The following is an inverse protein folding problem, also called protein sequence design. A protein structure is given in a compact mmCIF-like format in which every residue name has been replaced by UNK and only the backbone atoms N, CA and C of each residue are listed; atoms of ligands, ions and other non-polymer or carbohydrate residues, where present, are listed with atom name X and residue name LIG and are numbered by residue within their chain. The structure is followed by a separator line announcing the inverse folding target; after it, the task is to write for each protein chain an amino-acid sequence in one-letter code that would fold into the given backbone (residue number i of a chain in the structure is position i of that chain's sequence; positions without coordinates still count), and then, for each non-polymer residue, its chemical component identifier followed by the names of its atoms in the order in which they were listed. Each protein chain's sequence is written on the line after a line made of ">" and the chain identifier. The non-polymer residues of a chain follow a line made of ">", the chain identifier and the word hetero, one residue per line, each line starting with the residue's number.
data_IF_733676947995
#
_entry.id   IF_733676947995
#
_cell.length_a   1.000
_cell.length_b   1.000
_cell.length_c   1.000
_cell.angle_alpha   90.00
_cell.angle_beta   90.00
_cell.angle_gamma   90.00
#
_symmetry.space_group_name_H-M   'P 1'
#
loop_
_entity.id
_entity.type
_entity.pdbx_description
1 polymer ?
#
# COMPACT_ATOMS: atom_id res chain seq x y z
N UNK A 1 -10.65 -14.74 2.38
CA UNK A 1 -9.13 -13.98 2.42
C UNK A 1 -8.77 -14.17 3.61
N UNK A 2 -7.19 -14.22 3.83
CA UNK A 2 -6.83 -14.06 5.32
C UNK A 2 -7.18 -13.35 5.81
N UNK A 3 -7.56 -13.26 7.56
CA UNK A 3 -7.39 -12.69 8.47
C UNK A 3 -6.29 -11.42 8.88
N UNK A 4 -6.64 -9.92 8.84
CA UNK A 4 -5.17 -9.50 9.44
C UNK A 4 -4.53 -10.43 10.81
N UNK A 5 -5.04 -11.17 11.46
CA UNK A 5 -4.04 -11.55 12.43
C UNK A 5 -3.38 -13.07 12.10
N UNK A 6 -3.95 -13.71 10.55
CA UNK A 6 -3.24 -14.46 10.17
C UNK A 6 -1.72 -14.01 9.67
N UNK A 7 -1.46 -12.94 9.59
CA UNK A 7 -0.07 -12.34 8.94
C UNK A 7 1.08 -12.47 10.43
N UNK A 8 1.48 -12.95 10.44
CA UNK A 8 2.71 -12.62 12.13
C UNK A 8 3.49 -12.11 11.76
N UNK A 9 4.22 -11.23 12.00
CA UNK A 9 5.06 -10.25 10.96
C UNK A 9 6.41 -11.22 11.42
N UNK A 10 6.65 -11.84 12.57
CA UNK A 10 7.77 -12.23 13.12
C UNK A 10 8.25 -13.82 12.03
N UNK A 11 7.33 -14.16 10.82
CA UNK A 11 7.70 -15.04 9.97
C UNK A 11 8.07 -14.36 8.42
N UNK A 12 7.60 -13.16 8.48
CA UNK A 12 8.25 -12.09 7.39
C UNK A 12 9.53 -11.78 7.24
N UNK A 13 10.49 -12.38 6.28
CA UNK A 13 12.11 -12.08 6.58
C UNK A 13 12.22 -10.88 6.58
N UNK A 14 13.25 -10.52 7.58
CA UNK A 14 13.53 -9.28 8.33
C UNK A 14 13.67 -8.22 7.09
N UNK A 15 14.17 -8.78 6.22
CA UNK A 15 14.82 -7.77 5.28
C UNK A 15 13.54 -7.26 4.17
N UNK A 16 12.81 -7.85 4.35
CA UNK A 16 11.10 -7.71 3.69
C UNK A 16 10.43 -6.51 4.29
N UNK A 17 10.40 -6.89 5.73
CA UNK A 17 9.70 -5.76 6.41
C UNK A 17 10.18 -4.37 5.74
N UNK A 18 11.31 -3.78 5.77
CA UNK A 18 11.48 -2.07 5.37
C UNK A 18 10.94 -2.01 3.90
N UNK A 19 10.50 -3.25 3.13
CA UNK A 19 9.94 -2.89 1.82
C UNK A 19 8.23 -3.04 1.99
N UNK A 20 7.33 -2.99 3.36
CA UNK A 20 5.86 -3.20 3.18
C UNK A 20 5.07 -2.21 3.35
N UNK A 21 3.92 -1.93 3.06
CA UNK A 21 2.96 -0.99 3.47
C UNK A 21 1.99 -1.78 3.68
N UNK A 22 1.45 -1.15 4.65
CA UNK A 22 -0.49 -1.54 5.10
C UNK A 22 -1.32 -0.64 4.96
N UNK A 23 -2.11 -0.79 4.13
CA UNK A 23 -3.53 0.39 4.43
C UNK A 23 -4.38 -0.54 4.86
N UNK A 24 -5.22 0.38 5.86
CA UNK A 24 -6.47 0.52 6.08
C UNK A 24 -7.47 0.92 5.14
N UNK A 25 -8.57 0.32 5.18
CA UNK A 25 -9.61 0.90 4.04
C UNK A 25 -10.80 0.88 4.88
N UNK A 26 -11.50 2.26 4.91
CA UNK A 26 -12.58 2.57 5.75
C UNK A 26 -13.75 3.01 4.59
N UNK A 27 -14.35 2.25 5.20
CA UNK A 27 -15.74 2.30 4.46
C UNK A 27 -17.00 3.34 4.62
N UNK A 28 -16.93 3.32 5.94
CA UNK A 28 -18.47 4.59 6.53
C UNK A 28 -17.20 5.30 7.58
N UNK A 29 -18.01 6.44 8.07
CA UNK A 29 -18.79 7.23 6.83
C UNK A 29 -18.84 7.14 5.85
N UNK A 30 -17.18 7.69 5.10
CA UNK A 30 -16.69 7.55 3.69
C UNK A 30 -15.69 6.92 3.37
N UNK A 31 -15.60 6.74 2.09
CA UNK A 31 -14.68 5.92 1.57
C UNK A 31 -12.94 6.47 1.67
N UNK A 32 -12.31 5.61 2.30
CA UNK A 32 -10.78 6.09 2.34
C UNK A 32 -9.84 5.50 2.62
N UNK A 33 -8.82 5.81 2.44
CA UNK A 33 -7.46 4.55 3.15
C UNK A 33 -6.63 5.62 3.21
N UNK A 34 -6.24 4.55 4.75
CA UNK A 34 -4.97 5.11 5.30
C UNK A 34 -3.74 4.56 5.48
N UNK A 35 -2.71 4.63 5.85
CA UNK A 35 -1.42 4.33 6.06
C UNK A 35 -1.14 3.89 7.10
N UNK A 36 -1.24 2.70 7.34
CA UNK A 36 -1.30 2.13 8.53
C UNK A 36 0.10 2.00 8.88
N UNK A 37 1.17 1.45 7.89
CA UNK A 37 2.19 1.40 8.22
C UNK A 37 3.26 1.24 6.79
N UNK A 38 4.35 2.60 6.70
CA UNK A 38 5.38 2.27 5.73
C UNK A 38 6.47 1.88 6.30
N UNK A 39 7.16 1.21 5.32
CA UNK A 39 8.36 0.34 5.67
C UNK A 39 10.03 1.18 5.26
N UNK A 40 10.62 1.69 6.03
CA UNK A 40 11.72 2.41 6.28
C UNK A 40 12.20 2.29 4.83
N UNK A 41 12.37 1.54 3.93
CA UNK A 41 13.14 1.71 2.70
C UNK A 41 12.15 2.52 1.92
N UNK A 42 10.98 2.99 2.06
CA UNK A 42 10.42 3.20 1.28
C UNK A 42 10.01 4.60 1.86
N UNK A 43 10.00 4.85 3.51
CA UNK A 43 10.17 6.36 3.57
C UNK A 43 11.38 6.89 3.52
N UNK A 44 12.53 6.17 3.29
CA UNK A 44 13.81 6.56 2.78
C UNK A 44 13.70 7.21 1.22
N UNK A 45 13.24 5.82 0.82
CA UNK A 45 13.07 6.84 -1.24
C UNK A 45 12.17 7.73 -1.09
N UNK A 46 11.32 7.80 -0.51
CA UNK A 46 10.21 9.08 -0.74
C UNK A 46 10.55 10.41 -0.12
N UNK A 47 11.95 10.28 1.25
CA UNK A 47 11.99 11.38 1.90
C UNK A 47 10.60 12.01 2.72
N UNK A 48 9.67 10.95 3.18
CA UNK A 48 8.76 11.20 3.95
C UNK A 48 8.34 10.08 4.63
N UNK A 49 7.92 10.43 5.85
CA UNK A 49 6.98 9.52 6.18
C UNK A 49 4.85 9.56 6.39
N UNK A 50 4.56 8.82 5.87
CA UNK A 50 3.21 9.41 5.76
C UNK A 50 2.34 8.56 6.76
N UNK A 51 3.10 7.68 7.51
CA UNK A 51 2.27 6.68 8.24
C UNK A 51 1.27 7.51 9.05
N UNK A 52 -0.03 6.53 9.53
CA UNK A 52 -0.91 6.65 10.30
C UNK A 52 -2.01 8.18 9.02
N UNK A 53 -1.26 9.12 8.32
CA UNK A 53 -2.20 9.78 7.66
C UNK A 53 -3.58 9.27 6.30
N UNK A 54 -4.22 9.51 6.50
CA UNK A 54 -5.17 9.33 4.89
C UNK A 54 -4.65 9.96 3.56
N UNK A 55 -4.92 9.10 2.98
CA UNK A 55 -4.66 9.88 1.10
C UNK A 55 -5.15 10.72 0.24
N UNK A 56 -6.20 10.99 0.91
CA UNK A 56 -7.20 12.71 0.13
C UNK A 56 -6.30 13.64 1.23
N UNK A 57 -5.57 13.49 2.63
CA UNK A 57 -5.14 14.76 3.20
C UNK A 57 -3.75 14.73 2.50
N UNK A 58 -3.06 14.21 1.89
CA UNK A 58 -1.59 14.43 1.11
C UNK A 58 -1.21 14.16 0.13
N UNK A 59 -2.22 13.60 -0.50
CA UNK A 59 -1.82 13.51 -2.40
C UNK A 59 -2.62 14.49 -2.86
N UNK A 60 -2.85 14.82 -4.00
CA UNK A 60 -3.97 16.02 -4.63
C UNK A 60 -4.59 14.52 -5.83
N UNK A 61 -6.02 15.39 -6.30
CA UNK A 61 -6.38 14.58 -7.36
C UNK A 61 -6.23 13.47 -8.38
N UNK A 62 -4.95 14.15 -8.38
CA UNK A 62 -4.01 13.36 -9.97
C UNK A 62 -3.51 12.23 -9.54
N UNK A 63 -2.93 12.73 -8.31
CA UNK A 63 -1.66 11.21 -7.35
C UNK A 63 -2.98 10.14 -7.07
N UNK A 64 -4.17 10.71 -6.59
CA UNK A 64 -4.78 9.57 -5.83
C UNK A 64 -5.26 8.78 -7.03
N UNK A 65 -5.94 9.28 -8.03
CA UNK A 65 -6.82 8.13 -9.45
C UNK A 65 -5.43 7.56 -9.36
N UNK A 66 -4.13 7.70 -9.17
CA UNK A 66 -2.80 6.85 -9.84
C UNK A 66 -2.96 6.03 -8.99
N UNK A 67 -2.46 6.14 -7.58
CA UNK A 67 -1.91 5.53 -6.47
C UNK A 67 -3.44 4.59 -6.03
N UNK A 68 -4.37 4.67 -6.11
CA UNK A 68 -5.56 3.97 -6.00
C UNK A 68 -5.70 3.01 -7.05
N UNK A 69 -5.43 2.42 -7.70
CA UNK A 69 -5.74 1.93 -9.13
C UNK A 69 -5.33 0.58 -9.09
N UNK A 70 -4.35 0.41 -7.94
CA UNK A 70 -4.00 -1.25 -7.73
C UNK A 70 -4.86 -1.86 -5.91
N UNK A 71 -4.95 -0.80 -5.37
CA UNK A 71 -6.05 -1.26 -4.52
C UNK A 71 -7.26 -1.12 -4.93
N UNK A 72 -8.12 -0.49 -5.78
CA UNK A 72 -9.37 -0.62 -6.11
C UNK A 72 -9.39 -1.84 -6.86
N UNK A 73 -8.08 -2.71 -7.23
CA UNK A 73 -8.50 -4.01 -8.43
C UNK A 73 -8.23 -4.75 -7.11
N UNK A 74 -7.25 -4.51 -6.46
CA UNK A 74 -7.31 -5.87 -5.02
C UNK A 74 -8.84 -5.89 -4.04
N UNK A 75 -9.38 -4.88 -4.03
CA UNK A 75 -10.77 -4.67 -3.39
C UNK A 75 -11.83 -5.26 -4.47
N UNK A 76 -12.00 -4.88 -5.65
CA UNK A 76 -12.63 -5.56 -6.39
C UNK A 76 -12.89 -6.65 -7.07
N UNK A 77 -11.62 -7.11 -6.94
CA UNK A 77 -11.33 -8.90 -6.81
C UNK A 77 -11.23 -9.95 -5.66
N UNK A 78 -10.70 -9.14 -5.11
CA UNK A 78 -10.48 -10.21 -3.30
C UNK A 78 -9.30 -11.17 -3.82
N UNK A 79 -8.53 -10.67 -4.86
CA UNK A 79 -7.23 -11.79 -4.98
C UNK A 79 -5.78 -10.99 -4.98
N UNK A 80 -5.05 -11.18 -4.82
CA UNK A 80 -3.76 -10.72 -4.80
C UNK A 80 -3.67 -10.07 -6.40
N UNK A 81 -2.75 -8.84 -6.41
CA UNK A 81 -2.36 -8.06 -7.57
C UNK A 81 -0.81 -7.75 -7.42
N UNK A 82 -0.67 -7.85 -8.59
CA UNK A 82 0.85 -7.29 -9.01
C UNK A 82 0.77 -6.37 -9.64
N UNK A 83 1.34 -5.20 -9.55
CA UNK A 83 1.46 -3.79 -10.21
C UNK A 83 3.12 -3.40 -10.23
N UNK A 84 2.96 -2.78 -12.12
CA UNK A 84 4.10 -2.33 -12.14
C UNK A 84 3.91 -0.48 -12.52
N UNK A 85 4.62 0.42 -11.86
CA UNK A 85 4.23 1.38 -11.76
C UNK A 85 4.96 2.18 -11.65
N UNK A 86 5.31 3.49 -12.43
CA UNK A 86 6.00 4.84 -12.11
C UNK A 86 5.48 5.37 -10.90
N UNK A 87 6.18 5.35 -9.65
CA UNK A 87 6.06 6.34 -8.52
C UNK A 87 6.10 7.83 -8.81
N UNK A 88 5.29 8.83 -8.79
CA UNK A 88 5.90 10.26 -8.66
C UNK A 88 6.72 10.93 -7.83
N UNK A 89 8.06 10.79 -7.67
CA UNK A 89 7.85 11.92 -6.34
C UNK A 89 8.28 12.96 -6.93
N UNK A 90 8.01 13.96 -5.63
CA UNK A 90 8.18 15.75 -5.68
C UNK A 90 9.25 15.72 -6.50
N UNK A 91 8.96 16.55 -7.77
CA UNK A 91 9.76 17.65 -8.55
C UNK A 91 11.15 16.26 -9.12
N UNK A 92 10.59 15.42 -9.63
CA UNK A 92 11.25 14.64 -11.23
C UNK A 92 12.29 13.62 -10.76
N UNK A 93 12.23 12.58 -9.61
CA UNK A 93 12.59 11.40 -10.05
C UNK A 93 11.51 10.41 -10.52
N UNK A 94 11.90 9.10 -11.57
CA UNK A 94 11.14 8.32 -11.89
C UNK A 94 11.82 7.31 -11.24
N UNK A 95 11.39 7.00 -10.08
CA UNK A 95 11.31 5.68 -9.98
C UNK A 95 10.40 4.36 -10.17
N UNK A 96 10.56 3.89 -11.07
CA UNK A 96 9.45 2.56 -11.45
C UNK A 96 9.62 1.58 -9.97
N UNK A 97 8.04 1.41 -9.50
CA UNK A 97 7.90 0.74 -8.65
C UNK A 97 7.51 -0.65 -8.89
N UNK A 98 8.00 -1.52 -8.64
CA UNK A 98 7.21 -3.46 -8.91
C UNK A 98 6.61 -3.53 -7.57
N UNK A 99 5.49 -3.98 -7.01
CA UNK A 99 4.54 -4.40 -6.42
C UNK A 99 3.69 -5.81 -6.21
N UNK A 100 3.76 -6.26 -5.16
CA UNK A 100 2.75 -7.46 -4.74
C UNK A 100 1.55 -7.20 -3.86
N UNK A 101 0.24 -6.76 -3.95
CA UNK A 101 -0.38 -6.60 -3.13
C UNK A 101 -1.43 -7.24 -2.64
N UNK A 102 -1.94 -7.81 -1.27
CA UNK A 102 -2.50 -8.93 -0.68
C UNK A 102 -3.26 -8.81 0.15
N UNK A 103 -4.91 -8.99 -0.22
CA UNK A 103 -5.96 -8.63 0.62
C UNK A 103 -5.86 -9.00 1.78
N UNK A 104 -6.60 -8.27 3.03
CA UNK A 104 -7.10 -9.23 3.90
C UNK A 104 -7.97 -8.49 4.45
N UNK A 105 -8.90 -9.50 5.42
CA UNK A 105 -10.23 -9.34 5.68
C UNK A 105 -10.93 -9.66 6.90
N UNK A 106 -11.23 -8.89 7.78
CA UNK A 106 -11.52 -9.27 9.25
C UNK A 106 -12.43 -10.18 9.45
N UNK A 107 -13.14 -9.65 8.48
CA UNK A 107 -14.99 -9.89 8.34
C UNK A 107 -14.87 -11.10 7.22
N UNK A 108 -14.02 -11.73 6.58
CA UNK A 108 -13.95 -12.73 5.69
C UNK A 108 -14.32 -12.78 4.31
N UNK A 109 -15.31 -11.34 4.14
CA UNK A 109 -16.21 -11.05 2.69
C UNK A 109 -15.60 -9.55 2.32
N UNK A 110 -15.20 -8.53 3.39
CA UNK A 110 -14.53 -7.40 2.65
C UNK A 110 -12.51 -6.85 3.10
N UNK A 111 -12.49 -6.97 1.79
CA UNK A 111 -11.11 -6.20 1.99
C UNK A 111 -11.37 -5.12 3.19
N UNK A 112 -10.73 -5.26 4.22
CA UNK A 112 -10.18 -3.86 5.20
C UNK A 112 -9.10 -3.55 5.54
N UNK A 113 -8.05 -4.13 4.50
CA UNK A 113 -6.79 -4.00 4.75
C UNK A 113 -5.98 -4.25 3.21
N UNK A 114 -4.93 -3.87 2.75
CA UNK A 114 -4.09 -4.52 2.00
C UNK A 114 -2.00 -3.71 2.15
N UNK A 115 -2.15 -5.63 2.53
CA UNK A 115 -0.37 -5.71 2.95
C UNK A 115 0.04 -5.78 1.33
N UNK A 116 1.13 -4.78 1.27
CA UNK A 116 1.85 -4.85 -0.29
C UNK A 116 3.63 -4.98 0.32
N UNK A 117 3.93 -5.68 -0.54
CA UNK A 117 5.66 -5.48 -0.82
C UNK A 117 6.05 -4.88 -1.95
N UNK A 118 7.03 -3.65 -1.61
CA UNK A 118 7.13 -2.56 -2.93
C UNK A 118 8.54 -2.76 -3.27
N UNK A 119 9.11 -2.47 -4.07
CA UNK A 119 10.65 -2.23 -4.53
C UNK A 119 10.93 -1.29 -5.77
N UNK A 120 11.70 -0.71 -5.50
CA UNK A 120 12.38 0.30 -6.54
C UNK A 120 13.33 -0.10 -7.27
N UNK A 121 12.95 -0.18 -8.67
CA UNK A 121 14.22 -0.35 -9.25
C UNK A 121 15.18 0.64 -9.37
N UNK A 122 16.54 0.40 -9.22
CA UNK A 122 17.46 1.60 -9.36
C UNK A 122 17.47 1.77 -10.87
N UNK A 123 17.94 3.00 -11.27
CA UNK A 123 18.31 3.57 -12.55
C UNK A 123 20.14 2.70 -12.72
#
# INVERSE_FOLDING_TARGET
>A
MPAPHDVDPLRIPPLALSHITLVDIEREPEFRFRWRLIGTHITSALGRDMTGRYWDEIYDADVLETIEKAPRRVIATGQPVQSLETAFLIEKLFLRSESISFPLSGNGEDVDRILSFVVFASG
#
